data_IF_636172598055
#
_entry.id   IF_636172598055
#
_cell.length_a   1.000
_cell.length_b   1.000
_cell.length_c   1.000
_cell.angle_alpha   90.00
_cell.angle_beta   90.00
_cell.angle_gamma   90.00
#
_symmetry.space_group_name_H-M   'P 1'
#
loop_
_entity.id
_entity.type
_entity.pdbx_description
1 polymer ?
#
# COMPACT_ATOMS: atom_id res chain seq x y z
N UNK A 1 12.73 -13.74 18.86
CA UNK A 1 11.59 -12.31 17.93
C UNK A 1 10.37 -12.61 18.57
N UNK A 2 9.63 -11.79 18.80
CA UNK A 2 8.28 -11.90 18.96
C UNK A 2 7.65 -12.45 17.65
N UNK A 3 6.64 -13.27 18.19
CA UNK A 3 5.40 -13.85 17.26
C UNK A 3 4.80 -12.83 16.31
N UNK A 4 4.81 -11.36 16.36
CA UNK A 4 4.78 -10.11 16.01
C UNK A 4 5.32 -10.04 14.55
N UNK A 5 7.02 -10.32 14.65
CA UNK A 5 7.58 -9.75 13.22
C UNK A 5 7.62 -11.19 12.42
N UNK A 6 7.32 -12.21 12.65
CA UNK A 6 7.04 -13.36 11.71
C UNK A 6 6.43 -13.37 10.60
N UNK A 7 5.27 -12.89 10.48
CA UNK A 7 4.15 -12.66 9.25
C UNK A 7 4.74 -11.43 8.34
N UNK A 8 5.86 -10.35 8.38
CA UNK A 8 6.57 -9.12 7.88
C UNK A 8 7.97 -9.88 7.58
N UNK A 9 8.28 -10.63 8.49
CA UNK A 9 9.54 -11.98 8.14
C UNK A 9 9.30 -12.75 6.72
N UNK A 10 8.21 -13.23 7.11
CA UNK A 10 7.77 -14.67 6.00
C UNK A 10 7.55 -13.42 5.01
N UNK A 11 6.84 -12.62 4.67
CA UNK A 11 6.65 -11.93 3.35
C UNK A 11 7.69 -11.26 3.15
N UNK A 12 8.71 -10.77 3.54
CA UNK A 12 10.00 -10.07 3.03
C UNK A 12 10.69 -11.56 2.39
N UNK A 13 10.72 -12.94 2.97
CA UNK A 13 11.15 -13.58 2.78
C UNK A 13 11.02 -14.23 1.59
N UNK A 14 9.32 -14.17 1.29
CA UNK A 14 8.79 -15.15 0.56
C UNK A 14 9.51 -14.04 -0.87
N UNK A 15 9.16 -12.41 -0.74
CA UNK A 15 9.45 -11.35 -1.86
C UNK A 15 10.52 -11.84 -2.38
N UNK A 16 11.88 -11.78 -1.31
CA UNK A 16 13.08 -12.35 -1.48
C UNK A 16 13.13 -13.44 -2.47
N UNK A 17 12.68 -14.48 -2.11
CA UNK A 17 12.65 -15.94 -2.92
C UNK A 17 12.12 -16.07 -3.88
N UNK A 18 10.86 -15.15 -4.56
CA UNK A 18 10.61 -14.55 -5.51
C UNK A 18 11.34 -14.31 -6.41
N UNK A 19 11.77 -12.90 -6.30
CA UNK A 19 13.47 -12.46 -7.11
C UNK A 19 14.10 -12.98 -7.06
N UNK A 20 14.68 -14.26 -6.00
CA UNK A 20 16.30 -15.03 -6.53
C UNK A 20 15.15 -16.05 -7.48
N UNK A 21 14.22 -16.66 -7.63
CA UNK A 21 13.92 -17.56 -8.37
C UNK A 21 13.61 -16.76 -9.73
N UNK A 22 13.37 -15.51 -9.44
CA UNK A 22 13.37 -14.88 -11.23
C UNK A 22 14.82 -14.77 -11.67
N UNK A 23 15.83 -14.26 -10.70
CA UNK A 23 17.09 -14.00 -11.28
C UNK A 23 18.07 -15.41 -11.65
N UNK A 24 17.78 -16.75 -10.99
CA UNK A 24 18.35 -17.92 -11.10
C UNK A 24 17.36 -18.17 -12.66
N UNK A 25 16.39 -17.66 -12.85
CA UNK A 25 15.47 -18.15 -14.11
C UNK A 25 16.54 -17.11 -14.95
N UNK A 26 16.96 -16.12 -15.17
CA UNK A 26 17.67 -14.86 -15.60
C UNK A 26 18.68 -15.62 -16.12
N UNK A 27 19.58 -16.04 -15.32
CA UNK A 27 21.18 -16.49 -15.64
C UNK A 27 21.17 -17.83 -16.44
N UNK A 28 20.26 -18.86 -16.07
CA UNK A 28 19.79 -20.04 -16.62
C UNK A 28 20.02 -19.81 -18.08
N UNK A 29 19.30 -18.57 -18.31
CA UNK A 29 18.82 -18.48 -19.85
C UNK A 29 19.85 -17.68 -20.51
N UNK A 30 20.77 -16.67 -19.90
CA UNK A 30 22.02 -16.40 -20.63
C UNK A 30 23.04 -17.10 -20.71
N UNK A 31 22.94 -18.55 -20.12
CA UNK A 31 24.21 -19.55 -20.01
C UNK A 31 23.95 -20.50 -21.04
N UNK A 32 22.31 -20.36 -22.39
CA UNK A 32 22.60 -21.12 -23.24
C UNK A 32 22.73 -22.40 -23.05
N UNK A 33 22.47 -22.85 -22.01
CA UNK A 33 22.89 -24.81 -21.90
C UNK A 33 22.23 -25.80 -22.47
N UNK A 34 22.85 -25.94 -23.42
CA UNK A 34 22.11 -27.32 -24.21
C UNK A 34 21.03 -28.21 -23.58
N UNK A 35 20.31 -28.61 -24.08
CA UNK A 35 18.86 -29.28 -23.37
C UNK A 35 17.71 -28.93 -23.16
N UNK A 36 18.31 -27.07 -22.87
CA UNK A 36 16.83 -26.36 -22.21
C UNK A 36 16.39 -25.82 -22.92
N UNK A 37 15.25 -24.98 -22.48
CA UNK A 37 14.24 -24.32 -23.59
C UNK A 37 15.35 -22.90 -23.76
N UNK A 38 15.07 -22.74 -24.94
CA UNK A 38 16.24 -21.41 -25.42
C UNK A 38 15.24 -19.70 -24.80
N UNK A 39 14.29 -19.94 -24.46
CA UNK A 39 14.19 -18.84 -23.24
C UNK A 39 12.89 -19.32 -22.15
N UNK A 40 13.20 -19.61 -21.04
CA UNK A 40 12.74 -19.75 -20.13
C UNK A 40 12.45 -18.25 -19.50
N UNK A 41 13.03 -17.21 -19.81
CA UNK A 41 12.26 -15.72 -19.64
C UNK A 41 11.80 -15.33 -21.22
N UNK A 42 10.82 -15.15 -21.36
CA UNK A 42 10.29 -13.79 -22.43
C UNK A 42 11.46 -13.19 -23.08
N UNK A 43 12.54 -13.04 -24.13
CA UNK A 43 13.17 -11.91 -24.37
C UNK A 43 12.86 -10.75 -23.74
N UNK A 44 11.38 -10.54 -24.31
CA UNK A 44 10.63 -9.07 -23.68
C UNK A 44 10.91 -8.45 -22.54
N UNK A 45 11.02 -9.37 -21.43
CA UNK A 45 11.17 -9.34 -20.02
C UNK A 45 12.91 -8.84 -19.42
N UNK A 46 13.45 -9.47 -20.59
CA UNK A 46 14.44 -9.50 -20.38
C UNK A 46 15.36 -7.66 -20.29
N UNK A 47 15.08 -7.60 -21.56
CA UNK A 47 15.49 -5.76 -21.84
C UNK A 47 14.10 -5.13 -21.12
N UNK A 48 12.51 -5.13 -21.22
CA UNK A 48 12.07 -4.29 -20.52
C UNK A 48 10.93 -4.91 -19.66
N UNK A 49 10.95 -4.49 -18.50
CA UNK A 49 10.73 -5.79 -17.01
C UNK A 49 8.93 -5.03 -16.65
N UNK A 50 9.56 -4.00 -16.69
CA UNK A 50 8.16 -2.69 -16.91
C UNK A 50 8.39 -1.58 -17.68
N UNK A 51 7.48 -1.77 -19.12
CA UNK A 51 7.56 -0.81 -20.40
C UNK A 51 7.75 0.91 -19.75
N UNK A 52 7.13 0.95 -18.44
CA UNK A 52 7.27 2.79 -18.10
C UNK A 52 8.55 2.80 -17.15
N UNK A 53 8.99 2.03 -17.07
CA UNK A 53 10.54 2.17 -16.19
C UNK A 53 11.81 1.76 -17.77
N UNK A 54 12.82 2.48 -17.62
CA UNK A 54 14.03 2.40 -18.37
C UNK A 54 14.63 1.53 -17.73
N UNK A 55 14.73 0.09 -18.44
CA UNK A 55 16.08 -0.77 -17.53
C UNK A 55 15.63 -2.09 -17.84
N UNK A 56 16.51 -3.02 -17.23
CA UNK A 56 16.64 -4.37 -17.69
C UNK A 56 16.05 -4.59 -15.75
N UNK A 57 14.97 -6.27 -15.97
CA UNK A 57 14.72 -6.99 -15.37
C UNK A 57 15.26 -6.75 -13.84
N UNK A 58 16.78 -6.51 -14.08
CA UNK A 58 17.46 -6.38 -13.16
C UNK A 58 17.30 -5.02 -12.11
N UNK A 59 17.82 -4.50 -12.93
CA UNK A 59 17.68 -2.72 -12.89
C UNK A 59 16.04 -2.39 -11.82
N UNK A 60 14.82 -2.59 -12.53
CA UNK A 60 13.56 -2.58 -12.45
C UNK A 60 13.36 -3.00 -11.15
N UNK A 61 13.77 -4.77 -10.64
CA UNK A 61 13.46 -4.79 -9.50
C UNK A 61 13.85 -4.43 -8.49
N UNK A 62 15.18 -3.84 -8.39
CA UNK A 62 15.69 -3.87 -7.61
C UNK A 62 15.38 -1.85 -7.37
N UNK A 63 14.97 -1.00 -8.43
CA UNK A 63 13.59 -0.27 -7.99
C UNK A 63 12.70 -0.21 -7.45
N UNK A 64 11.76 -1.48 -7.57
CA UNK A 64 11.24 -1.90 -6.62
C UNK A 64 11.44 -1.46 -5.18
N UNK A 65 12.80 -2.20 -4.39
CA UNK A 65 12.64 -2.17 -3.21
C UNK A 65 13.43 -1.20 -2.87
N UNK A 66 13.87 -0.14 -3.22
CA UNK A 66 15.30 0.88 -3.47
C UNK A 66 13.80 1.92 -2.95
N UNK A 67 12.53 2.01 -4.11
CA UNK A 67 11.76 3.12 -4.08
C UNK A 67 10.75 3.23 -3.05
N UNK A 68 9.97 2.53 -2.76
CA UNK A 68 9.70 2.28 -1.38
C UNK A 68 10.25 3.21 -0.40
N UNK A 69 11.57 2.40 0.11
CA UNK A 69 12.44 3.46 0.93
C UNK A 69 12.76 4.24 0.86
N UNK A 70 13.07 4.96 -0.76
CA UNK A 70 13.16 6.30 -0.83
C UNK A 70 12.22 7.44 -0.75
N UNK A 71 10.91 6.78 -0.83
CA UNK A 71 9.60 7.38 -0.79
C UNK A 71 9.23 7.64 0.80
N UNK A 72 9.38 6.52 1.50
CA UNK A 72 9.52 6.64 3.07
C UNK A 72 10.66 7.64 3.60
N UNK A 73 11.81 7.37 3.04
CA UNK A 73 12.85 8.63 3.64
C UNK A 73 12.36 10.11 3.71
N UNK A 74 11.86 10.39 2.74
CA UNK A 74 11.72 11.24 1.87
C UNK A 74 10.23 12.22 2.53
N UNK A 75 9.32 11.54 3.10
CA UNK A 75 7.98 11.71 3.93
C UNK A 75 9.02 11.63 5.30
N UNK A 76 9.43 11.15 6.09
CA UNK A 76 10.27 10.84 7.29
C UNK A 76 10.80 12.45 7.68
N UNK A 77 11.31 12.52 6.13
CA UNK A 77 11.86 13.86 6.43
C UNK A 77 11.24 15.45 6.40
N UNK A 78 10.28 15.36 5.10
CA UNK A 78 9.34 16.21 4.99
C UNK A 78 7.82 16.02 5.94
N UNK A 79 8.28 15.30 6.85
CA UNK A 79 6.95 15.32 7.45
C UNK A 79 6.29 16.29 8.43
N UNK A 80 7.54 17.33 8.76
CA UNK A 80 7.10 18.43 9.94
C UNK A 80 5.79 19.48 8.59
N UNK A 81 6.57 19.54 7.84
CA UNK A 81 5.98 20.12 6.54
C UNK A 81 4.79 19.95 5.82
N UNK A 82 4.54 18.57 5.62
CA UNK A 82 4.05 17.81 5.21
C UNK A 82 2.24 17.98 6.00
N UNK A 83 2.89 17.66 7.22
CA UNK A 83 1.40 17.52 8.48
C UNK A 83 0.99 19.00 8.61
N UNK A 84 1.92 19.90 8.41
CA UNK A 84 1.42 21.48 8.11
C UNK A 84 0.44 21.53 7.36
N UNK A 85 0.97 21.32 5.80
CA UNK A 85 0.46 21.65 4.88
C UNK A 85 -0.83 20.97 4.52
N UNK A 86 -1.31 19.61 4.94
CA UNK A 86 -2.53 18.95 5.07
C UNK A 86 -3.22 19.65 6.18
N UNK A 87 -3.25 19.92 7.27
CA UNK A 87 -3.63 20.53 7.96
C UNK A 87 -4.40 21.72 7.58
N UNK A 88 -3.85 22.99 7.13
CA UNK A 88 -3.74 23.66 6.01
C UNK A 88 -4.84 23.79 5.06
N UNK A 89 -4.52 22.83 4.17
CA UNK A 89 -5.24 22.00 3.37
C UNK A 89 -6.87 21.65 3.86
N UNK A 90 -6.77 21.42 5.08
CA UNK A 90 -8.36 20.63 5.94
C UNK A 90 -9.11 21.87 6.00
N UNK A 91 -8.31 22.72 6.67
CA UNK A 91 -8.73 24.21 7.55
C UNK A 91 -9.66 24.78 6.72
N UNK A 92 -9.31 24.96 4.45
CA UNK A 92 -9.61 25.38 4.18
C UNK A 92 -10.80 25.18 3.62
N UNK A 93 -10.96 23.40 3.81
CA UNK A 93 -12.41 22.86 3.10
C UNK A 93 -13.25 22.92 4.04
N UNK A 94 -13.01 23.79 4.85
CA UNK A 94 -14.46 23.90 5.76
C UNK A 94 -14.70 25.47 6.01
N UNK A 95 -14.55 26.57 4.91
CA UNK A 95 -14.36 27.82 4.71
C UNK A 95 -16.02 28.18 5.35
N UNK A 96 -17.28 27.50 4.72
CA UNK A 96 -18.64 27.77 5.07
C UNK A 96 -19.17 26.78 6.22
N UNK A 97 -18.43 26.17 7.08
CA UNK A 97 -19.23 25.74 8.14
C UNK A 97 -18.35 26.25 9.41
N UNK A 98 -19.03 26.28 10.92
CA UNK A 98 -17.93 26.47 12.38
C UNK A 98 -16.79 25.94 11.73
N UNK A 99 -15.64 26.88 12.10
CA UNK A 99 -14.36 26.11 11.99
C UNK A 99 -13.89 25.26 12.67
N UNK A 100 -13.50 24.27 12.49
CA UNK A 100 -13.08 23.46 13.26
C UNK A 100 -11.74 23.91 14.57
N UNK A 101 -11.58 23.51 15.47
CA UNK A 101 -10.68 23.77 16.55
C UNK A 101 -9.95 22.55 16.20
N UNK A 102 -8.57 22.85 16.50
CA UNK A 102 -7.89 21.33 16.49
C UNK A 102 -6.92 21.36 17.76
N UNK A 103 -6.58 19.74 18.04
CA UNK A 103 -5.58 19.61 19.25
C UNK A 103 -4.98 18.34 18.78
N UNK A 104 -3.83 18.61 19.71
CA UNK A 104 -2.84 16.90 19.43
C UNK A 104 -3.57 16.12 20.73
N UNK A 105 -3.77 15.09 20.63
CA UNK A 105 -4.29 13.74 21.59
C UNK A 105 -2.60 12.89 21.71
N UNK A 106 -2.34 12.75 22.93
CA UNK A 106 -0.94 11.62 22.92
C UNK A 106 -1.23 10.59 22.57
N UNK A 107 -0.31 10.08 21.59
CA UNK A 107 -0.41 8.71 20.94
C UNK A 107 0.43 8.01 21.74
N UNK A 108 0.54 6.64 21.79
CA UNK A 108 1.29 5.58 22.45
C UNK A 108 2.25 6.17 21.51
N UNK A 109 3.50 5.33 21.98
CA UNK A 109 4.86 5.55 21.47
C UNK A 109 5.31 4.87 20.74
N UNK A 110 4.91 3.87 20.48
CA UNK A 110 4.40 2.30 19.64
C UNK A 110 2.79 1.87 18.65
N UNK A 111 3.57 1.97 17.98
CA UNK A 111 2.31 1.12 16.93
C UNK A 111 2.00 -0.37 17.01
N UNK A 112 0.71 -1.13 16.89
CA UNK A 112 0.65 -2.21 17.54
C UNK A 112 0.96 -3.17 16.15
N UNK A 113 1.89 -4.41 15.89
CA UNK A 113 2.26 -4.42 14.78
C UNK A 113 0.91 -5.10 13.92
N UNK A 114 -0.24 -5.42 14.42
CA UNK A 114 -1.69 -5.70 13.53
C UNK A 114 -1.82 -4.33 12.84
N UNK A 115 -1.53 -3.35 13.56
CA UNK A 115 -1.86 -1.96 12.56
C UNK A 115 -0.69 -2.03 11.44
N UNK A 116 0.28 -2.51 11.94
CA UNK A 116 1.79 -2.18 10.26
C UNK A 116 0.92 -3.59 9.75
N UNK A 117 0.50 -4.22 9.78
CA UNK A 117 0.14 -5.54 8.92
C UNK A 117 -0.39 -5.18 8.38
N UNK A 118 -2.17 -4.74 9.21
CA UNK A 118 -3.10 -3.90 8.27
C UNK A 118 -2.55 -2.63 7.24
N UNK A 119 -1.82 -2.22 7.56
CA UNK A 119 -1.41 -1.06 6.79
C UNK A 119 -0.69 -1.21 5.93
N UNK A 120 0.51 -2.24 5.89
CA UNK A 120 0.53 -2.73 4.57
C UNK A 120 -0.17 -3.62 3.50
N UNK A 121 -0.77 -4.23 4.00
CA UNK A 121 -1.95 -5.04 3.46
C UNK A 121 -3.11 -3.95 3.04
N UNK A 122 -3.32 -3.08 3.39
CA UNK A 122 -4.03 -2.27 3.06
C UNK A 122 -3.53 -1.38 1.26
N UNK A 123 -2.14 -1.10 1.83
CA UNK A 123 -1.36 -0.62 0.66
C UNK A 123 -1.51 -1.49 -0.56
N UNK A 124 -0.83 -3.03 -0.36
CA UNK A 124 -0.88 -3.70 -1.00
C UNK A 124 -2.21 -4.13 -2.03
N UNK A 125 -3.35 -4.36 -1.25
CA UNK A 125 -4.61 -4.83 -1.94
C UNK A 125 -5.29 -3.08 -2.54
N UNK A 126 -4.65 -1.71 -2.21
CA UNK A 126 -5.07 -0.84 -3.01
C UNK A 126 -4.14 -1.04 -4.51
N UNK A 127 -2.89 -1.08 -4.37
CA UNK A 127 -2.00 -1.46 -5.68
C UNK A 127 -2.82 -2.24 -6.41
N UNK A 128 -3.22 -3.20 -5.84
CA UNK A 128 -3.54 -4.42 -6.40
C UNK A 128 -5.15 -4.49 -7.46
N UNK A 129 -6.22 -3.87 -6.28
CA UNK A 129 -7.57 -3.01 -6.73
C UNK A 129 -7.20 -2.13 -7.94
N UNK A 130 -6.39 -1.29 -7.47
CA UNK A 130 -6.33 0.18 -8.95
C UNK A 130 -5.69 -0.63 -10.23
N UNK A 131 -4.83 -1.34 -9.70
CA UNK A 131 -4.08 -2.08 -11.30
C UNK A 131 -5.32 -3.01 -12.28
N UNK A 132 -6.22 -4.02 -11.17
CA UNK A 132 -6.93 -4.61 -11.84
C UNK A 132 -7.71 -3.90 -12.68
N UNK A 133 -8.39 -2.95 -12.14
CA UNK A 133 -9.44 -1.96 -12.74
C UNK A 133 -8.84 -1.30 -13.39
N UNK A 134 -7.69 -0.90 -13.85
CA UNK A 134 -7.19 -0.15 -14.41
C UNK A 134 -7.01 -1.06 -16.00
N UNK A 135 -6.32 -2.49 -16.25
CA UNK A 135 -6.24 -3.63 -17.10
C UNK A 135 -7.94 -4.40 -17.50
N UNK A 136 -8.59 -3.84 -16.20
CA UNK A 136 -10.13 -4.16 -17.05
C UNK A 136 -10.90 -3.14 -18.06
N UNK A 137 -9.96 -2.16 -17.69
CA UNK A 137 -10.56 -1.15 -18.18
C UNK A 137 -10.17 -0.93 -19.75
N UNK A 138 -9.22 -1.48 -20.04
CA UNK A 138 -8.04 -1.61 -21.46
C UNK A 138 -7.06 -1.07 -21.23
N UNK A 139 -6.79 0.10 -20.28
CA UNK A 139 -5.67 0.75 -19.79
C UNK A 139 -4.40 -0.04 -19.47
N UNK A 140 -4.39 -1.39 -19.52
CA UNK A 140 -3.80 -2.50 -18.87
C UNK A 140 -2.25 -2.66 -19.71
N UNK A 141 -2.42 -2.73 -21.20
CA UNK A 141 -1.04 -2.09 -21.81
C UNK A 141 -0.20 -1.07 -21.83
N UNK A 142 0.10 -0.03 -20.90
CA UNK A 142 0.70 0.67 -20.40
C UNK A 142 2.03 0.01 -19.61
N UNK A 143 1.82 -1.07 -19.00
CA UNK A 143 2.62 -1.94 -18.56
C UNK A 143 3.18 -3.36 -18.81
N UNK A 144 2.82 -3.50 -20.17
CA UNK A 144 3.60 -4.23 -21.16
C UNK A 144 4.16 -3.44 -22.35
N UNK A 145 5.39 -3.72 -22.83
CA UNK A 145 5.94 -3.08 -24.12
C UNK A 145 5.05 -3.80 -25.58
N UNK A 146 4.93 -5.24 -25.25
CA UNK A 146 4.38 -6.19 -26.73
C UNK A 146 3.71 -7.40 -26.51
N UNK A 147 2.37 -7.01 -27.03
CA UNK A 147 1.28 -8.43 -26.81
C UNK A 147 2.00 -9.23 -27.94
N UNK A 148 2.48 -10.23 -27.40
CA UNK A 148 3.45 -11.01 -28.25
C UNK A 148 2.34 -11.99 -28.52
N UNK A 149 2.04 -12.17 -29.74
CA UNK A 149 0.85 -12.77 -30.78
C UNK A 149 0.84 -14.26 -30.32
N UNK A 150 0.06 -14.89 -29.56
CA UNK A 150 0.44 -16.49 -29.22
C UNK A 150 0.26 -16.43 -27.68
N UNK A 151 0.46 -15.67 -27.20
CA UNK A 151 -0.33 -16.14 -25.64
C UNK A 151 -1.76 -15.72 -24.99
N UNK A 152 -2.54 -16.67 -24.79
CA UNK A 152 -3.82 -16.69 -23.91
C UNK A 152 -3.91 -15.28 -23.52
N UNK A 153 -5.24 -14.98 -23.95
CA UNK A 153 -5.77 -13.14 -23.38
C UNK A 153 -5.62 -13.35 -21.84
N UNK A 154 -5.69 -14.23 -20.58
CA UNK A 154 -5.75 -14.51 -19.44
C UNK A 154 -3.85 -14.51 -18.83
N UNK A 155 -3.73 -14.84 -18.96
CA UNK A 155 -1.91 -14.50 -18.78
C UNK A 155 -1.71 -13.26 -19.26
N UNK A 156 -1.79 -12.72 -20.48
CA UNK A 156 -1.68 -11.29 -20.66
C UNK A 156 -2.27 -10.35 -19.81
N UNK A 157 -3.48 -10.50 -19.40
CA UNK A 157 -4.16 -9.90 -18.43
C UNK A 157 -3.43 -9.80 -16.99
N UNK A 158 -3.07 -11.25 -16.91
CA UNK A 158 -2.84 -11.08 -15.29
C UNK A 158 -1.29 -10.71 -15.34
N UNK A 159 -0.28 -10.93 -16.15
CA UNK A 159 0.92 -10.58 -16.61
C UNK A 159 1.01 -9.07 -16.05
N UNK A 160 -0.23 -8.53 -17.10
CA UNK A 160 -0.11 -6.53 -16.72
C UNK A 160 -1.21 -6.59 -15.07
N UNK A 161 -1.87 -7.62 -14.51
CA UNK A 161 -1.87 -7.09 -13.35
C UNK A 161 -0.90 -7.02 -12.41
N UNK A 162 0.24 -8.14 -12.80
CA UNK A 162 1.12 -8.42 -11.70
C UNK A 162 2.27 -6.89 -12.04
N UNK A 163 2.64 -6.66 -12.87
CA UNK A 163 3.61 -5.29 -12.78
C UNK A 163 3.23 -4.35 -12.59
N UNK A 164 1.57 -3.77 -13.09
CA UNK A 164 0.90 -2.76 -12.98
C UNK A 164 0.98 -2.62 -10.89
N UNK A 165 0.96 -3.46 -10.33
CA UNK A 165 0.73 -3.66 -9.11
C UNK A 165 1.77 -3.12 -8.16
N UNK A 166 3.18 -3.61 -9.12
CA UNK A 166 4.79 -3.42 -8.95
C UNK A 166 4.56 -2.04 -8.78
N UNK A 167 4.09 -1.39 -9.89
CA UNK A 167 3.94 -0.09 -10.69
C UNK A 167 3.08 1.02 -9.34
N UNK A 168 2.32 0.50 -8.68
CA UNK A 168 1.55 1.50 -7.88
C UNK A 168 1.72 1.14 -6.56
N UNK A 169 2.43 0.28 -5.94
CA UNK A 169 2.97 -0.22 -4.78
C UNK A 169 3.57 1.34 -4.36
N UNK A 170 4.53 1.61 -4.96
CA UNK A 170 5.31 3.13 -4.63
C UNK A 170 3.95 4.43 -4.52
N UNK A 171 3.69 4.12 -5.61
CA UNK A 171 2.66 5.25 -5.91
C UNK A 171 1.76 5.62 -4.40
N UNK A 172 1.01 4.15 -4.06
CA UNK A 172 0.01 4.13 -3.39
C UNK A 172 0.95 4.20 -1.89
N UNK A 173 1.84 4.54 -1.62
CA UNK A 173 2.49 4.70 -0.33
C UNK A 173 2.54 6.55 -0.20
N UNK A 174 2.73 7.12 -1.65
CA UNK A 174 2.09 8.57 -1.79
C UNK A 174 1.01 9.16 -0.94
N UNK A 175 -0.30 8.15 -1.41
CA UNK A 175 -1.67 8.72 -0.92
C UNK A 175 -1.74 8.31 0.80
N UNK A 176 -1.06 7.27 1.31
CA UNK A 176 -1.16 6.40 2.27
C UNK A 176 -0.63 7.02 3.68
N UNK A 177 0.85 7.16 3.36
CA UNK A 177 1.73 7.89 4.18
C UNK A 177 1.38 8.92 4.64
N UNK A 178 0.84 9.94 4.03
CA UNK A 178 0.80 11.12 4.39
C UNK A 178 -0.44 10.92 5.54
N UNK A 179 -1.43 10.42 5.32
CA UNK A 179 -2.27 9.97 6.37
C UNK A 179 -1.84 9.53 7.65
N UNK A 180 -1.46 8.70 7.38
CA UNK A 180 -0.83 7.80 8.80
C UNK A 180 -0.08 8.78 9.75
N UNK A 181 0.92 9.39 8.96
CA UNK A 181 1.71 10.44 9.79
C UNK A 181 0.65 11.35 10.39
N UNK A 182 -0.75 11.97 9.79
CA UNK A 182 -1.38 12.82 10.71
C UNK A 182 -2.23 11.67 11.74
N UNK A 183 -2.46 10.77 11.52
CA UNK A 183 -3.08 9.60 12.43
C UNK A 183 -1.88 9.69 13.85
N UNK A 184 -0.99 9.11 13.26
CA UNK A 184 0.40 8.91 14.47
C UNK A 184 0.64 9.74 15.30
N UNK A 185 0.48 10.99 14.83
CA UNK A 185 0.84 12.23 15.26
C UNK A 185 -0.30 12.95 16.20
N UNK A 186 -1.18 11.97 16.13
CA UNK A 186 -2.35 12.36 17.25
C UNK A 186 -3.38 13.71 16.89
N UNK A 187 -3.27 13.96 15.25
CA UNK A 187 -3.67 15.55 15.18
C UNK A 187 -5.30 15.24 15.13
N UNK A 188 -6.08 16.02 16.02
CA UNK A 188 -7.42 15.66 15.46
C UNK A 188 -8.48 17.29 15.28
N UNK A 189 -9.02 17.22 14.78
CA UNK A 189 -10.30 18.24 14.27
C UNK A 189 -11.41 18.05 15.27
N UNK A 190 -11.65 19.28 16.24
CA UNK A 190 -13.02 18.80 17.31
C UNK A 190 -13.96 20.28 16.51
N UNK A 191 -15.01 20.02 17.18
CA UNK A 191 -16.17 21.42 16.51
C UNK A 191 -16.93 21.40 18.55
N UNK A 192 -16.77 22.23 19.07
CA UNK A 192 -17.70 22.52 20.06
C UNK A 192 -18.71 23.73 19.14
N UNK A 193 -20.18 23.21 19.63
CA UNK A 193 -21.36 23.75 18.95
C UNK A 193 -21.51 24.53 20.50
N UNK A 194 -21.60 25.62 20.86
CA UNK A 194 -22.25 26.47 21.88
C UNK A 194 -23.32 27.03 21.67
N UNK A 195 -23.97 26.49 22.41
CA UNK A 195 -25.81 27.13 22.84
C UNK A 195 -26.38 26.33 21.62
N UNK A 196 -25.95 24.68 20.72
CA UNK A 196 -26.89 24.18 20.07
C UNK A 196 -26.86 22.73 20.60
N UNK A 197 -27.89 21.82 20.69
CA UNK A 197 -28.01 20.31 21.23
C UNK A 197 -27.22 19.11 20.71
N UNK A 198 -25.98 19.33 19.80
CA UNK A 198 -24.73 18.67 19.20
C UNK A 198 -24.12 18.26 19.55
N UNK A 199 -23.62 17.11 19.60
CA UNK A 199 -22.90 16.61 20.54
C UNK A 199 -21.12 17.16 19.72
N UNK A 200 -20.69 17.42 20.85
CA UNK A 200 -19.14 17.72 19.86
C UNK A 200 -18.36 16.58 19.03
N UNK A 201 -18.38 16.85 17.89
CA UNK A 201 -17.52 15.41 16.97
C UNK A 201 -15.85 15.59 17.25
N UNK A 202 -15.15 14.66 17.63
CA UNK A 202 -14.07 14.61 17.43
C UNK A 202 -13.14 13.72 16.61
N UNK A 203 -12.30 14.34 15.59
CA UNK A 203 -12.20 13.26 14.21
C UNK A 203 -10.62 13.33 14.29
N UNK A 204 -10.13 12.02 13.74
CA UNK A 204 -8.78 12.48 13.36
C UNK A 204 -8.76 13.34 11.76
N UNK A 205 -7.71 14.28 11.11
CA UNK A 205 -7.49 14.76 9.98
C UNK A 205 -7.71 13.84 9.08
N UNK A 206 -8.34 14.31 8.20
CA UNK A 206 -8.79 13.18 6.96
C UNK A 206 -9.54 11.45 6.88
N UNK A 207 -9.85 11.42 8.16
CA UNK A 207 -10.36 10.24 8.64
C UNK A 207 -11.27 9.51 7.68
N UNK A 208 -11.95 10.77 7.24
CA UNK A 208 -13.03 10.40 6.44
C UNK A 208 -13.02 10.23 4.95
N UNK A 209 -11.38 10.52 4.49
CA UNK A 209 -11.01 10.38 3.27
C UNK A 209 -9.97 8.80 3.14
N UNK A 210 -9.53 8.33 4.82
CA UNK A 210 -8.81 7.51 4.84
C UNK A 210 -9.96 5.87 4.60
N UNK A 211 -11.57 6.31 5.50
CA UNK A 211 -12.56 5.50 5.18
C UNK A 211 -13.26 5.37 3.81
N UNK A 212 -13.13 6.21 2.70
CA UNK A 212 -13.47 5.91 1.52
C UNK A 212 -12.34 5.16 0.56
N UNK A 213 -10.99 5.81 0.90
CA UNK A 213 -9.86 4.79 0.48
C UNK A 213 -10.08 3.21 1.09
N UNK A 214 -10.41 3.05 2.09
CA UNK A 214 -10.50 1.78 2.64
C UNK A 214 -11.91 1.05 2.06
N UNK A 215 -12.85 1.68 1.86
CA UNK A 215 -13.94 0.97 0.97
C UNK A 215 -13.93 0.83 -0.24
N UNK A 216 -13.23 1.73 -1.21
CA UNK A 216 -12.59 1.73 -2.15
C UNK A 216 -11.57 0.35 -2.40
N UNK A 217 -10.91 0.02 -1.48
CA UNK A 217 -9.53 -1.10 -1.66
C UNK A 217 -10.18 -2.26 -1.47
N UNK A 218 -11.22 -2.29 -0.44
CA UNK A 218 -11.80 -3.29 -0.41
C UNK A 218 -12.78 -3.95 -1.64
N UNK A 219 -13.64 -3.31 -2.01
CA UNK A 219 -14.94 -3.32 -3.45
C UNK A 219 -13.93 -3.35 -4.30
N UNK A 220 -12.78 -2.95 -5.00
CA UNK A 220 -11.86 -2.56 -5.67
C UNK A 220 -10.90 -3.88 -6.13
N UNK A 221 -10.95 -4.48 -5.05
CA UNK A 221 -9.89 -5.87 -4.71
C UNK A 221 -10.91 -7.18 -4.78
N UNK A 222 -12.20 -6.79 -4.41
CA UNK A 222 -13.23 -7.74 -4.13
C UNK A 222 -13.80 -7.97 -5.85
N UNK A 223 -13.89 -6.92 -7.02
CA UNK A 223 -14.42 -7.09 -8.07
C UNK A 223 -13.72 -7.40 -8.73
N UNK A 224 -12.20 -7.33 -8.41
CA UNK A 224 -11.25 -7.35 -9.16
C UNK A 224 -10.96 -9.05 -9.11
N UNK A 225 -10.78 -9.56 -8.40
CA UNK A 225 -10.98 -11.22 -7.91
C UNK A 225 -11.89 -11.77 -8.62
N UNK A 226 -13.07 -11.15 -8.77
CA UNK A 226 -14.43 -11.52 -9.08
C UNK A 226 -14.10 -11.32 -10.81
N UNK A 227 -13.65 -10.60 -11.46
CA UNK A 227 -13.58 -10.83 -12.87
C UNK A 227 -12.61 -11.53 -13.81
N UNK A 228 -11.40 -11.55 -12.43
CA UNK A 228 -9.78 -12.45 -12.54
C UNK A 228 -10.82 -13.91 -12.98
N UNK A 229 -11.20 -14.46 -12.00
CA UNK A 229 -12.25 -15.54 -12.22
C UNK A 229 -12.81 -15.92 -13.12
N UNK A 230 -13.73 -15.20 -13.29
CA UNK A 230 -14.57 -14.84 -14.79
C UNK A 230 -14.19 -15.93 -15.68
N UNK A 231 -13.04 -14.06 -16.04
CA UNK A 231 -12.20 -14.47 -17.58
C UNK A 231 -11.66 -15.63 -17.71
N UNK A 232 -10.97 -16.29 -16.47
CA UNK A 232 -10.24 -17.15 -16.67
C UNK A 232 -11.07 -18.28 -16.95
N UNK A 233 -12.10 -19.02 -16.01
CA UNK A 233 -13.11 -19.66 -15.90
C UNK A 233 -13.74 -19.80 -17.28
N UNK A 234 -14.08 -18.88 -18.17
CA UNK A 234 -14.39 -18.10 -19.54
C UNK A 234 -13.78 -18.57 -20.38
N UNK A 235 -12.17 -18.16 -20.19
CA UNK A 235 -11.82 -18.95 -21.46
C UNK A 235 -11.29 -20.93 -21.31
N UNK A 236 -11.46 -21.26 -20.41
CA UNK A 236 -11.18 -22.65 -20.11
C UNK A 236 -12.59 -23.27 -21.00
N UNK A 237 -13.62 -22.28 -20.97
CA UNK A 237 -14.95 -23.21 -21.14
C UNK A 237 -14.99 -22.79 -22.79
N UNK A 238 -14.60 -22.13 -23.15
CA UNK A 238 -14.84 -21.46 -24.24
C UNK A 238 -13.16 -22.25 -25.07
N UNK A 239 -11.88 -22.53 -24.41
CA UNK A 239 -10.63 -23.07 -25.03
C UNK A 239 -10.62 -24.56 -25.18
N UNK A 240 -10.99 -25.06 -24.32
CA UNK A 240 -11.29 -26.64 -23.74
C UNK A 240 -9.85 -27.44 -23.70
N UNK A 241 -9.00 -26.71 -22.98
CA UNK A 241 -7.87 -27.13 -22.57
C UNK A 241 -7.51 -26.56 -21.49
N UNK A 242 -7.96 -27.42 -20.40
CA UNK A 242 -7.55 -27.59 -18.70
C UNK A 242 -6.32 -27.86 -18.44
N UNK A 243 -5.06 -28.19 -19.80
CA UNK A 243 -4.18 -28.34 -19.47
C UNK A 243 -2.87 -27.25 -19.29
N UNK A 244 -3.71 -26.10 -19.91
CA UNK A 244 -2.99 -24.51 -20.01
C UNK A 244 -2.52 -24.38 -18.42
N UNK A 245 -1.36 -23.81 -18.05
CA UNK A 245 -0.94 -23.42 -16.86
C UNK A 245 -1.73 -22.19 -16.31
N UNK A 246 -2.14 -21.99 -17.76
CA UNK A 246 -2.84 -20.37 -17.08
C UNK A 246 -4.21 -20.48 -16.09
N UNK A 247 -4.41 -21.64 -15.80
CA UNK A 247 -5.25 -22.00 -14.58
C UNK A 247 -5.16 -21.47 -13.41
N UNK A 248 -3.90 -21.40 -13.48
CA UNK A 248 -3.44 -21.32 -11.63
C UNK A 248 -3.53 -19.64 -11.58
N UNK A 249 -3.49 -19.21 -12.74
CA UNK A 249 -3.60 -17.82 -12.95
C UNK A 249 -4.21 -16.49 -11.37
N UNK A 250 -5.51 -17.30 -11.10
CA UNK A 250 -6.25 -16.64 -10.10
C UNK A 250 -5.57 -17.04 -8.93
N UNK A 251 -5.05 -17.77 -8.62
CA UNK A 251 -4.53 -18.44 -7.49
C UNK A 251 -3.18 -17.55 -7.15
N UNK A 252 -2.12 -17.39 -8.30
CA UNK A 252 -1.08 -17.03 -8.07
C UNK A 252 -1.60 -15.31 -7.66
N UNK A 253 -2.60 -14.83 -8.51
CA UNK A 253 -3.04 -13.17 -8.04
C UNK A 253 -3.73 -13.33 -6.87
N UNK A 254 -4.01 -14.17 -6.56
CA UNK A 254 -4.99 -13.88 -4.98
C UNK A 254 -3.63 -13.77 -4.21
N UNK A 255 -2.36 -14.26 -3.94
CA UNK A 255 -1.28 -14.24 -3.18
C UNK A 255 -0.73 -13.51 -3.62
N UNK A 256 -0.49 -12.21 -4.34
CA UNK A 256 0.25 -11.16 -4.96
C UNK A 256 0.29 -10.18 -3.91
N UNK A 257 -1.06 -9.62 -3.55
CA UNK A 257 -0.96 -8.55 -2.04
C UNK A 257 -0.26 -8.77 -0.82
N UNK A 258 -0.40 -10.22 -0.61
CA UNK A 258 0.94 -10.67 0.15
C UNK A 258 2.21 -10.77 0.22
N UNK A 259 2.95 -10.99 -1.57
CA UNK A 259 3.66 -10.87 -1.62
C UNK A 259 4.65 -9.39 -1.94
N UNK A 260 3.52 -8.46 -1.97
CA UNK A 260 3.88 -7.12 -1.80
C UNK A 260 3.73 -6.39 -0.64
N UNK A 261 3.30 -6.96 0.43
CA UNK A 261 3.46 -6.51 1.60
C UNK A 261 5.29 -7.23 2.22
N UNK A 262 5.63 -7.78 1.69
CA UNK A 262 7.08 -8.27 2.24
C UNK A 262 8.08 -7.06 1.69
N UNK A 263 7.42 -6.21 0.12
CA UNK A 263 8.15 -4.91 -0.05
C UNK A 263 8.20 -3.96 0.85
N UNK A 264 6.98 -3.82 2.18
CA UNK A 264 7.19 -3.12 2.72
C UNK A 264 7.17 -2.86 4.11
N UNK A 265 7.77 -3.95 4.21
CA UNK A 265 7.74 -4.64 5.94
C UNK A 265 9.45 -4.10 6.50
N UNK A 266 10.63 -3.57 5.51
CA UNK A 266 12.21 -2.46 5.75
C UNK A 266 11.36 -1.22 5.95
N UNK A 267 10.57 -0.73 5.03
CA UNK A 267 9.97 0.67 4.91
C UNK A 267 8.90 1.08 6.22
N UNK A 268 8.41 0.60 6.54
CA UNK A 268 7.47 -0.04 7.59
C UNK A 268 8.46 -0.13 8.99
N UNK A 269 9.27 -1.18 9.15
CA UNK A 269 10.26 -1.19 10.26
C UNK A 269 10.95 -0.14 10.61
N UNK A 270 11.61 0.52 9.62
CA UNK A 270 12.20 2.37 9.97
C UNK A 270 11.11 2.98 9.95
N UNK A 271 10.00 3.31 9.81
CA UNK A 271 8.94 3.83 9.97
C UNK A 271 8.80 3.94 11.32
N UNK A 272 8.91 2.88 12.14
CA UNK A 272 8.27 2.41 13.62
C UNK A 272 9.67 2.56 14.26
N UNK A 273 10.66 2.73 14.02
CA UNK A 273 11.82 3.09 14.49
C UNK A 273 11.78 4.17 14.26
N UNK A 274 11.51 5.44 13.75
CA UNK A 274 11.85 6.65 13.50
C UNK A 274 10.51 7.49 14.42
N UNK A 275 9.64 7.14 14.48
CA UNK A 275 7.96 7.66 15.35
C UNK A 275 8.20 8.31 15.94
N UNK A 276 8.84 7.88 16.97
CA UNK A 276 8.49 8.91 18.34
C UNK A 276 9.74 10.22 17.93
N UNK A 277 10.66 10.16 16.96
CA UNK A 277 11.71 11.28 16.52
C UNK A 277 10.69 12.16 15.16
N UNK A 278 10.11 11.72 15.02
CA UNK A 278 9.08 11.92 13.70
C UNK A 278 8.09 13.06 14.57
N UNK A 279 6.99 12.08 15.35
CA UNK A 279 6.33 12.88 16.46
C UNK A 279 6.83 14.24 17.08
N UNK A 280 7.66 14.05 17.53
CA UNK A 280 8.52 15.28 18.58
C UNK A 280 8.85 16.52 17.19
N UNK A 281 9.24 16.13 16.24
CA UNK A 281 9.78 16.99 15.20
C UNK A 281 8.15 17.98 14.86
N UNK A 282 7.48 17.14 14.14
CA UNK A 282 5.55 17.72 14.25
C UNK A 282 5.24 18.04 15.53
N UNK A 283 5.36 17.66 16.52
CA UNK A 283 4.62 18.95 17.30
C UNK A 283 5.25 19.97 17.71
N UNK A 284 6.47 20.00 18.08
CA UNK A 284 7.73 21.25 17.92
C UNK A 284 6.97 22.26 16.80
N UNK A 285 6.40 21.79 15.81
CA UNK A 285 6.00 22.79 14.11
C UNK A 285 4.84 23.21 14.86
N UNK A 286 3.76 22.38 15.33
CA UNK A 286 2.46 22.77 15.51
C UNK A 286 2.25 23.55 16.88
N UNK A 287 3.21 23.62 17.90
CA UNK A 287 3.33 24.39 18.95
C UNK A 287 3.23 26.03 18.63
N UNK A 288 4.21 25.93 17.16
CA UNK A 288 4.72 27.30 16.75
C UNK A 288 3.26 28.16 16.20
N UNK A 289 2.19 26.96 16.43
CA UNK A 289 0.86 27.59 15.51
C UNK A 289 -0.46 27.44 16.78
N UNK A 290 0.36 27.36 17.81
CA UNK A 290 -1.13 27.43 18.88
C UNK A 290 -1.80 26.45 18.76
N UNK A 291 -1.70 24.77 18.56
CA UNK A 291 -2.11 23.83 18.30
C UNK A 291 -1.93 23.34 19.60
N UNK A 292 -2.84 22.93 20.81
CA UNK A 292 -2.55 22.50 22.42
C UNK A 292 -2.89 20.74 21.94
N UNK A 293 -1.98 20.62 23.34
CA UNK A 293 -2.41 19.20 23.48
C UNK A 293 -3.70 18.76 24.64
N UNK A 294 -4.63 18.17 24.02
CA UNK A 294 -5.70 17.57 24.38
C UNK A 294 -5.30 16.36 25.19
N UNK A 295 -6.07 16.46 26.93
CA UNK A 295 -6.36 15.15 27.73
C UNK A 295 -7.67 14.38 27.33
N UNK A 296 -7.37 13.36 26.48
CA UNK A 296 -8.64 12.59 26.63
C UNK A 296 -8.50 11.50 27.27
N UNK A 297 -9.10 11.30 28.21
CA UNK A 297 -9.07 10.10 28.84
C UNK A 297 -9.32 8.63 28.50
N UNK A 298 -7.95 7.71 28.72
CA UNK A 298 -8.26 6.30 27.68
C UNK A 298 -9.33 5.80 28.32
N UNK A 299 -9.53 4.86 27.07
CA UNK A 299 -11.12 4.32 27.22
C UNK A 299 -10.58 3.36 28.60
N UNK A 300 -9.05 3.01 28.73
CA UNK A 300 -9.09 2.09 30.37
C UNK A 300 -9.21 2.77 31.88
N UNK A 301 -9.14 4.05 31.55
CA UNK A 301 -8.84 4.79 32.61
C UNK A 301 -10.97 5.22 32.84
N UNK A 302 -11.54 5.08 31.68
CA UNK A 302 -13.28 5.33 32.07
C UNK A 302 -13.51 4.13 32.62
N UNK A 303 -12.96 2.46 31.94
CA UNK A 303 -13.71 1.76 32.46
C UNK A 303 -13.29 1.64 34.18
N UNK A 304 -12.34 1.97 34.51
CA UNK A 304 -11.73 2.18 35.95
C UNK A 304 -12.29 3.11 36.86
N UNK A 305 -12.93 4.07 36.09
CA UNK A 305 -13.43 5.04 36.75
C UNK A 305 -15.17 4.63 36.83
N UNK A 306 -15.70 3.90 36.17
CA UNK A 306 -16.66 3.17 36.40
C UNK A 306 -17.25 2.00 36.79
N UNK A 307 -16.18 1.14 37.54
CA UNK A 307 -15.96 -0.01 38.35
C UNK A 307 -15.63 0.89 39.50
N UNK A 308 -15.51 2.08 39.94
CA UNK A 308 -14.67 2.81 41.12
C UNK A 308 -16.20 3.62 41.82
N UNK A 309 -17.07 3.57 41.02
CA UNK A 309 -18.38 4.12 41.18
C UNK A 309 -19.54 2.98 42.06
#
# INVERSE_FOLDING_TARGET
MENKNLFMLISLVLSFCLFFAIMILYFIDEMNLPGLPTSLIPAEYIHFFIQILPGTIFTDLILLYIFPMVVFAIFILIAPVLVQGLYKIYDITFIFRNKPQYGIIKGGTRIKTTSLIYRSVLVSLFAFGTTTLMVQLGVGNIFRATAGTGAPLPLIKAENIFFGTFFFTPISLLVFVPIWLLEDCGLVGYRSFKGQRKIPVVQGLFKWYMNVIEVYTGLSTIYGYLLLILNTFGYFVFSSSFSDPAILTPIILLILPLIITGLFALPLFLYEKNLNKVQNRIHSRLAKYNIPFLELPAYDQLIKQENTK
#
